data_IF_244577683875
#
_entry.id   IF_244577683875
#
_cell.length_a   1.000
_cell.length_b   1.000
_cell.length_c   1.000
_cell.angle_alpha   90.00
_cell.angle_beta   90.00
_cell.angle_gamma   90.00
#
_symmetry.space_group_name_H-M   'P 1'
#
loop_
_entity.id
_entity.type
_entity.pdbx_description
1 polymer ?
#
# COMPACT_ATOMS: atom_id res chain seq x y z
N UNK A 1 -19.81 2.29 -14.45
CA UNK A 1 -18.18 2.74 -15.21
C UNK A 1 -17.59 1.51 -14.28
N UNK A 2 -16.71 1.10 -15.47
CA UNK A 2 -16.16 -0.71 -15.44
C UNK A 2 -14.98 0.22 -14.05
N UNK A 3 -14.42 -0.77 -13.51
CA UNK A 3 -13.62 -0.27 -12.61
C UNK A 3 -12.35 -0.77 -12.89
N UNK A 4 -11.31 0.00 -13.77
CA UNK A 4 -10.14 -0.64 -14.01
C UNK A 4 -9.10 -1.46 -13.94
N UNK A 5 -8.95 -3.15 -14.64
CA UNK A 5 -8.43 -3.71 -13.89
C UNK A 5 -6.96 -2.94 -13.56
N UNK A 6 -6.34 -4.13 -12.33
CA UNK A 6 -5.30 -3.32 -11.48
C UNK A 6 -3.85 -3.62 -12.26
N UNK A 7 -3.85 -2.92 -13.64
CA UNK A 7 -2.98 -2.49 -14.47
C UNK A 7 -1.95 -2.19 -13.73
N UNK A 8 -0.03 -2.29 -14.54
CA UNK A 8 1.03 -1.48 -14.02
C UNK A 8 0.55 0.34 -13.91
N UNK A 9 -0.29 0.54 -14.79
CA UNK A 9 -0.50 2.13 -15.28
C UNK A 9 -1.48 2.53 -14.18
N UNK A 10 -2.45 1.59 -13.33
CA UNK A 10 -3.39 2.06 -12.40
C UNK A 10 -2.53 2.31 -11.17
N UNK A 11 -1.87 1.12 -10.72
CA UNK A 11 -1.12 0.66 -9.38
C UNK A 11 -0.10 1.63 -9.52
N UNK A 12 0.38 2.23 -10.19
CA UNK A 12 1.54 3.70 -10.38
C UNK A 12 1.15 4.78 -10.08
N UNK A 13 0.03 5.13 -10.33
CA UNK A 13 -1.08 6.37 -9.97
C UNK A 13 -1.64 5.99 -8.42
N UNK A 14 -2.21 4.58 -8.53
CA UNK A 14 -2.36 4.74 -6.73
C UNK A 14 -0.72 4.90 -5.70
N UNK A 15 0.01 4.23 -6.06
CA UNK A 15 1.23 4.46 -5.78
C UNK A 15 1.83 5.64 -5.64
N UNK A 16 1.58 6.55 -6.58
CA UNK A 16 1.66 8.12 -6.55
C UNK A 16 0.98 9.13 -5.63
N UNK A 17 -0.28 8.61 -5.85
CA UNK A 17 -1.31 9.59 -5.01
C UNK A 17 -0.88 9.13 -3.68
N UNK A 18 -0.99 7.54 -3.22
CA UNK A 18 -0.48 7.27 -1.67
C UNK A 18 0.74 7.83 -1.05
N UNK A 19 1.83 7.78 -2.12
CA UNK A 19 3.23 8.18 -1.15
C UNK A 19 2.99 10.13 -1.37
N UNK A 20 2.00 10.58 -2.40
CA UNK A 20 2.14 12.31 -1.70
C UNK A 20 1.30 12.54 -1.09
N UNK A 21 -0.38 12.10 -0.87
CA UNK A 21 -1.08 12.44 -0.07
C UNK A 21 -1.05 11.33 1.26
N UNK A 22 -0.72 10.26 1.36
CA UNK A 22 -0.61 9.40 2.29
C UNK A 22 1.05 8.76 2.79
N UNK A 23 1.56 9.58 2.53
CA UNK A 23 3.16 8.73 2.94
C UNK A 23 3.78 8.77 4.37
N UNK A 24 2.66 9.69 5.61
CA UNK A 24 2.46 8.57 6.58
C UNK A 24 1.94 7.56 7.04
N UNK A 25 0.89 7.03 6.10
CA UNK A 25 0.25 5.71 6.20
C UNK A 25 1.37 4.62 5.41
N UNK A 26 1.85 4.76 4.67
CA UNK A 26 2.82 4.14 3.62
C UNK A 26 3.90 3.51 5.16
N UNK A 27 4.27 4.59 5.72
CA UNK A 27 5.47 4.45 6.75
C UNK A 27 4.43 3.70 7.79
N UNK A 28 3.21 3.50 8.57
CA UNK A 28 2.52 2.49 9.00
C UNK A 28 2.42 1.11 9.08
N UNK A 29 2.09 1.30 7.45
CA UNK A 29 2.16 -0.27 6.77
C UNK A 29 3.58 -0.73 6.49
N UNK A 30 4.39 -0.30 6.34
CA UNK A 30 5.67 -0.53 6.64
C UNK A 30 6.12 -1.43 8.16
N UNK A 31 5.25 -0.49 9.57
CA UNK A 31 5.86 -0.73 10.72
C UNK A 31 4.93 -1.88 11.08
N UNK A 32 3.81 -1.81 10.93
CA UNK A 32 2.81 -2.96 11.61
C UNK A 32 2.53 -3.95 10.69
N UNK A 33 2.66 -3.88 9.34
CA UNK A 33 2.58 -5.35 8.74
C UNK A 33 4.05 -5.64 7.67
N UNK A 34 4.85 -4.81 7.48
CA UNK A 34 6.25 -5.11 7.11
C UNK A 34 7.28 -5.36 8.24
N UNK A 35 6.68 -5.63 9.46
CA UNK A 35 7.66 -5.98 10.77
C UNK A 35 9.00 -4.92 11.08
N UNK A 36 8.49 -3.84 10.66
CA UNK A 36 10.06 -2.89 10.25
C UNK A 36 9.81 -2.15 12.06
N UNK A 37 10.57 -1.99 13.04
CA UNK A 37 10.48 -1.74 14.52
C UNK A 37 10.19 -0.14 14.30
N UNK A 38 10.77 0.82 13.39
CA UNK A 38 10.93 2.16 13.38
C UNK A 38 11.57 2.37 11.90
N UNK A 39 10.86 2.38 11.01
CA UNK A 39 10.92 3.25 9.73
C UNK A 39 11.00 4.52 9.86
N UNK A 40 11.79 5.14 9.31
CA UNK A 40 12.06 6.13 9.27
C UNK A 40 11.29 6.97 8.14
N UNK A 41 11.46 6.45 6.56
CA UNK A 41 11.19 6.30 5.11
C UNK A 41 10.16 5.67 4.34
N UNK A 42 9.20 5.47 4.10
CA UNK A 42 8.70 4.61 3.60
C UNK A 42 7.85 4.66 2.20
N UNK A 43 8.13 4.33 1.27
CA UNK A 43 7.42 4.56 -0.16
C UNK A 43 6.66 3.03 -1.02
N UNK A 44 5.45 3.70 -1.53
CA UNK A 44 4.56 2.73 -2.15
C UNK A 44 5.47 2.58 -3.62
N UNK A 45 6.20 1.48 -3.92
CA UNK A 45 6.95 1.09 -4.92
C UNK A 45 5.84 0.54 -6.30
N UNK A 46 5.16 -0.42 -5.72
CA UNK A 46 3.97 -1.22 -6.63
C UNK A 46 2.92 -2.00 -5.56
N UNK A 47 1.64 -1.76 -6.19
CA UNK A 47 0.44 -2.62 -5.95
C UNK A 47 0.33 -3.85 -7.08
N UNK A 48 0.56 -5.31 -6.43
CA UNK A 48 -0.15 -6.27 -6.99
C UNK A 48 -1.25 -6.61 -7.04
N UNK A 49 -1.89 -7.59 -7.10
CA UNK A 49 -3.59 -8.25 -6.87
C UNK A 49 -2.99 -8.81 -5.51
N UNK A 50 -1.98 -9.18 -5.75
CA UNK A 50 -2.25 -10.40 -4.19
C UNK A 50 -1.00 -9.99 -2.82
N UNK A 51 0.09 -8.64 -3.39
CA UNK A 51 0.80 -7.98 -2.71
C UNK A 51 1.01 -6.51 -2.86
N UNK A 52 1.98 -5.83 -1.83
CA UNK A 52 1.89 -4.42 -2.42
C UNK A 52 3.83 -4.26 -1.93
N UNK A 53 4.20 -3.95 -2.97
CA UNK A 53 5.57 -3.23 -2.47
C UNK A 53 5.75 -2.70 -2.16
N UNK A 54 6.75 -2.17 -1.21
CA UNK A 54 7.12 -1.13 -0.10
C UNK A 54 8.48 -0.94 -0.03
N UNK A 55 9.58 0.25 -0.23
CA UNK A 55 10.33 0.80 -0.19
C UNK A 55 10.90 1.31 1.32
N UNK A 56 11.56 0.79 2.50
CA UNK A 56 11.81 1.59 4.06
C UNK A 56 12.96 1.33 4.02
N UNK A 57 13.11 2.91 4.29
CA UNK A 57 15.14 3.09 4.09
C UNK A 57 15.57 2.48 3.44
N UNK A 58 15.31 2.17 1.77
CA UNK A 58 16.24 1.75 0.71
C UNK A 58 15.76 0.16 0.88
N UNK A 59 15.12 -0.55 2.07
CA UNK A 59 14.96 -2.10 1.92
C UNK A 59 13.51 -2.22 1.47
N UNK A 60 13.47 -2.57 0.49
CA UNK A 60 11.93 -3.48 -0.51
C UNK A 60 12.02 -4.55 0.37
N UNK A 61 10.69 -4.45 0.49
CA UNK A 61 9.45 -5.21 1.59
C UNK A 61 8.17 -5.41 0.35
N UNK A 62 7.78 -6.74 0.80
CA UNK A 62 6.47 -7.62 -0.03
C UNK A 62 5.41 -7.28 0.92
N UNK A 63 4.49 -7.14 1.71
CA UNK A 63 2.64 -6.78 2.24
C UNK A 63 1.96 -7.92 1.49
N UNK A 64 1.94 -9.11 1.38
CA UNK A 64 0.83 -9.43 1.46
C UNK A 64 -1.02 -9.64 1.84
N UNK A 65 -1.51 -9.34 1.04
CA UNK A 65 -3.30 -9.18 0.86
C UNK A 65 -3.68 -10.07 1.94
N UNK A 66 -4.61 -9.98 2.68
CA UNK A 66 -5.32 -11.34 3.30
C UNK A 66 -6.43 -11.88 1.91
N UNK A 67 -7.08 -10.64 1.05
CA UNK A 67 -7.73 -11.37 -0.22
C UNK A 67 -6.96 -10.53 -1.62
N UNK A 68 -7.22 -11.06 -2.97
CA UNK A 68 -6.74 -11.09 -3.81
C UNK A 68 -7.52 -9.44 -4.58
N UNK A 69 -6.97 -8.81 -5.26
CA UNK A 69 -7.57 -7.22 -5.31
C UNK A 69 -7.74 -7.37 -6.41
N UNK A 70 -9.12 -6.90 -7.14
CA UNK A 70 -9.87 -7.14 -8.44
C UNK A 70 -9.50 -5.95 -9.03
N UNK A 71 -9.73 -4.89 -8.52
CA UNK A 71 -9.56 -4.01 -9.48
C UNK A 71 -9.14 -2.56 -8.72
N UNK A 72 -9.07 -1.22 -9.01
CA UNK A 72 -8.57 -0.44 -8.72
C UNK A 72 -8.91 0.59 -7.34
N UNK A 73 -10.65 0.21 -7.46
CA UNK A 73 -11.77 0.52 -6.00
C UNK A 73 -11.29 -0.33 -4.73
N UNK A 74 -11.28 -1.70 -5.48
CA UNK A 74 -10.80 -2.81 -4.54
C UNK A 74 -9.40 -2.18 -3.70
N UNK A 75 -8.24 -2.09 -4.21
CA UNK A 75 -7.21 -1.61 -3.99
C UNK A 75 -7.61 -0.37 -2.83
N UNK A 76 -7.86 0.66 -3.36
CA UNK A 76 -8.01 1.61 -2.66
C UNK A 76 -8.69 2.07 -1.20
N UNK A 77 -10.21 0.87 -1.29
CA UNK A 77 -10.68 0.25 -0.28
C UNK A 77 -10.33 -0.43 0.83
N UNK A 78 -9.47 -1.49 0.29
CA UNK A 78 -8.40 -2.33 1.31
C UNK A 78 -7.29 -1.43 2.09
N UNK A 79 -6.88 -0.68 1.38
CA UNK A 79 -5.49 0.50 2.09
C UNK A 79 -6.52 1.30 2.74
N UNK A 80 -7.52 1.52 2.90
CA UNK A 80 -7.97 2.81 3.39
C UNK A 80 -8.43 1.64 4.85
N UNK A 81 -8.94 0.57 4.16
CA UNK A 81 -9.55 -0.34 5.63
C UNK A 81 -8.38 -0.33 6.06
N UNK A 82 -7.39 -1.73 5.86
CA UNK A 82 -6.03 -2.01 6.67
C UNK A 82 -5.87 -0.56 7.49
N UNK A 83 -5.65 0.78 6.59
CA UNK A 83 -5.42 2.34 7.64
C UNK A 83 -6.09 2.41 8.48
N UNK A 84 -7.50 2.26 8.82
CA UNK A 84 -8.67 2.51 9.63
C UNK A 84 -8.55 1.38 10.75
N UNK A 85 -8.10 -0.01 9.93
CA UNK A 85 -7.69 -1.05 11.53
C UNK A 85 -6.65 -0.79 12.71
N UNK A 86 -5.52 -0.17 11.79
CA UNK A 86 -4.61 0.56 12.53
C UNK A 86 -5.13 1.21 13.81
N UNK A 87 -4.92 1.57 15.14
CA UNK A 87 -5.05 2.55 16.22
C UNK A 87 -4.07 3.59 15.58
N UNK A 88 -5.12 4.82 15.47
CA UNK A 88 -4.36 6.13 15.43
C UNK A 88 -3.82 6.31 17.04
N UNK A 89 -2.43 6.11 16.45
CA UNK A 89 -2.08 6.51 18.46
C UNK A 89 -1.31 8.22 18.62
#
# INVERSE_FOLDING_TARGET
>A
MAADPLSPEVSARICAHMNDDHADAVVAYARHYGGVSTPNQARMLEVQSEAMLLEVDGTQISIKFDHRLSDSEDAHRTLVAMLKAMPKS
#
